data_IF_481499274305
#
_entry.id   IF_481499274305
#
_cell.length_a   1.000
_cell.length_b   1.000
_cell.length_c   1.000
_cell.angle_alpha   90.00
_cell.angle_beta   90.00
_cell.angle_gamma   90.00
#
_symmetry.space_group_name_H-M   'P 1'
#
loop_
_entity.id
_entity.type
_entity.pdbx_description
1 polymer ?
#
# COMPACT_ATOMS: atom_id res chain seq x y z
N UNK A 1 -27.56 18.51 29.61
CA UNK A 1 -27.93 18.56 28.14
C UNK A 1 -28.45 17.59 27.13
N UNK A 2 -29.53 18.06 25.96
CA UNK A 2 -30.11 16.98 25.23
C UNK A 2 -28.87 16.87 24.18
N UNK A 3 -28.49 15.70 23.71
CA UNK A 3 -27.70 15.32 22.77
C UNK A 3 -28.09 14.65 21.53
N UNK A 4 -29.45 15.45 21.56
CA UNK A 4 -30.28 14.82 20.11
C UNK A 4 -29.85 15.77 18.93
N UNK A 5 -29.21 16.61 19.21
CA UNK A 5 -28.80 18.04 18.33
C UNK A 5 -27.72 17.67 17.56
N UNK A 6 -26.47 17.01 18.26
CA UNK A 6 -24.92 16.75 18.20
C UNK A 6 -24.96 15.85 16.92
N UNK A 7 -24.02 16.74 15.67
CA UNK A 7 -23.89 16.17 14.77
C UNK A 7 -22.54 15.57 14.60
N UNK A 8 -21.89 16.18 15.26
CA UNK A 8 -20.13 14.85 15.23
C UNK A 8 -19.70 14.97 16.64
N UNK A 9 -19.04 14.07 16.40
CA UNK A 9 -18.76 13.85 18.04
C UNK A 9 -17.31 12.49 17.98
N UNK A 10 -16.38 13.28 18.72
CA UNK A 10 -15.20 12.86 18.26
C UNK A 10 -14.44 12.70 19.83
N UNK A 11 -13.90 11.82 20.37
CA UNK A 11 -12.83 11.06 21.41
C UNK A 11 -11.32 10.71 21.13
N UNK A 12 -10.53 11.47 21.35
CA UNK A 12 -9.37 10.68 21.54
C UNK A 12 -8.36 10.37 22.34
N UNK A 13 -9.50 10.23 23.70
CA UNK A 13 -9.08 9.84 25.10
C UNK A 13 -8.76 8.15 24.66
N UNK A 14 -7.92 7.58 25.06
CA UNK A 14 -7.87 5.94 24.79
C UNK A 14 -8.66 5.38 26.14
N UNK A 15 -9.15 6.14 26.92
CA UNK A 15 -9.77 5.54 28.41
C UNK A 15 -11.12 6.54 29.00
N UNK A 16 -11.71 5.96 29.51
CA UNK A 16 -12.35 7.10 30.51
C UNK A 16 -13.99 7.44 29.90
N UNK A 17 -14.44 6.95 28.94
CA UNK A 17 -15.49 6.80 28.04
C UNK A 17 -16.78 6.31 28.17
N UNK A 18 -16.73 5.02 29.08
CA UNK A 18 -17.60 4.21 28.91
C UNK A 18 -18.97 4.93 29.10
N UNK A 19 -19.38 5.69 30.09
CA UNK A 19 -21.13 6.39 30.24
C UNK A 19 -21.11 7.33 28.79
N UNK A 20 -20.39 7.71 28.16
CA UNK A 20 -20.61 8.81 26.80
C UNK A 20 -21.07 7.13 25.87
N UNK A 21 -20.09 6.03 25.65
CA UNK A 21 -20.41 5.02 25.10
C UNK A 21 -22.11 4.58 25.01
N UNK A 22 -22.12 4.26 26.36
CA UNK A 22 -23.06 3.78 26.89
C UNK A 22 -24.82 4.48 26.41
N UNK A 23 -24.22 6.00 26.40
CA UNK A 23 -24.85 7.04 26.26
C UNK A 23 -25.41 7.55 24.30
N UNK A 24 -24.90 6.80 23.47
CA UNK A 24 -24.59 6.78 22.32
C UNK A 24 -25.87 6.70 21.49
N UNK A 25 -26.70 6.05 22.18
CA UNK A 25 -27.99 6.00 21.35
C UNK A 25 -28.74 7.69 21.71
N UNK A 26 -28.78 8.30 22.52
CA UNK A 26 -29.27 9.60 22.40
C UNK A 26 -28.54 10.49 21.23
N UNK A 27 -27.65 10.11 20.54
CA UNK A 27 -27.37 11.23 19.40
C UNK A 27 -27.80 11.26 18.28
N UNK A 28 -28.83 10.91 18.16
CA UNK A 28 -29.69 10.67 17.08
C UNK A 28 -29.60 11.25 15.69
N UNK A 29 -29.11 12.61 15.93
CA UNK A 29 -28.48 13.29 14.46
C UNK A 29 -27.27 13.10 13.96
N UNK A 30 -26.37 12.50 14.72
CA UNK A 30 -25.25 12.20 14.71
C UNK A 30 -24.79 11.83 13.20
N UNK A 31 -23.82 12.51 12.22
CA UNK A 31 -23.27 12.06 11.29
C UNK A 31 -21.71 12.12 11.31
N UNK A 32 -21.04 12.44 12.23
CA UNK A 32 -19.86 12.40 12.04
C UNK A 32 -19.26 11.30 13.90
N UNK A 33 -19.04 10.06 13.72
CA UNK A 33 -18.64 9.59 15.06
C UNK A 33 -16.93 9.05 14.86
N UNK A 34 -16.06 9.59 15.89
CA UNK A 34 -15.09 9.67 15.68
C UNK A 34 -14.64 9.14 16.81
N UNK A 35 -14.18 7.42 16.75
CA UNK A 35 -13.60 7.31 18.35
C UNK A 35 -12.25 6.33 18.30
N UNK A 36 -11.22 6.92 17.30
CA UNK A 36 -10.15 6.95 17.15
C UNK A 36 -9.48 6.64 18.43
N UNK A 37 -8.90 5.25 18.13
CA UNK A 37 -7.84 5.29 19.88
C UNK A 37 -8.27 4.77 20.87
N UNK A 38 -9.68 5.14 21.05
CA UNK A 38 -10.73 4.68 22.33
C UNK A 38 -10.28 3.36 22.78
N UNK A 39 -9.73 2.57 23.65
CA UNK A 39 -9.91 1.53 23.99
C UNK A 39 -11.14 1.04 25.22
N UNK A 40 -12.05 2.02 25.59
CA UNK A 40 -13.44 1.71 26.08
C UNK A 40 -14.45 1.24 24.93
N UNK A 41 -13.96 1.55 23.61
CA UNK A 41 -15.00 0.74 22.58
C UNK A 41 -15.01 -0.78 22.82
N UNK A 42 -15.92 -1.41 22.75
CA UNK A 42 -16.05 -3.08 22.82
C UNK A 42 -17.26 -3.45 21.83
N UNK A 43 -17.35 -4.86 21.67
CA UNK A 43 -18.18 -5.13 20.73
C UNK A 43 -19.80 -4.85 21.23
N UNK A 44 -20.52 -4.76 22.18
CA UNK A 44 -21.54 -4.63 22.73
C UNK A 44 -21.93 -2.79 22.09
N UNK A 45 -20.86 -1.93 22.13
CA UNK A 45 -21.04 -0.83 22.24
C UNK A 45 -21.90 -0.75 20.74
N UNK A 46 -21.31 -1.78 19.81
CA UNK A 46 -22.22 -1.40 18.01
C UNK A 46 -23.77 -1.58 18.33
N UNK A 47 -24.11 -2.02 19.02
CA UNK A 47 -25.55 -1.82 18.87
C UNK A 47 -25.93 -0.13 18.77
N UNK A 48 -25.06 0.15 19.78
CA UNK A 48 -25.51 1.72 19.72
C UNK A 48 -25.35 2.55 18.73
N UNK A 49 -24.05 2.57 17.82
CA UNK A 49 -23.35 2.87 16.86
C UNK A 49 -24.62 2.54 15.98
N UNK A 50 -24.82 1.31 15.25
CA UNK A 50 -25.62 1.12 14.38
C UNK A 50 -26.91 1.62 14.38
N UNK A 51 -27.38 2.39 15.74
CA UNK A 51 -28.40 2.64 15.79
C UNK A 51 -28.70 4.03 15.19
N UNK A 52 -27.21 4.69 14.51
CA UNK A 52 -27.12 6.09 14.74
C UNK A 52 -27.48 6.05 12.95
N UNK A 53 -28.17 5.92 12.37
CA UNK A 53 -28.92 5.91 10.96
C UNK A 53 -28.19 6.61 10.12
N UNK A 54 -28.31 8.05 10.69
CA UNK A 54 -27.89 9.69 9.76
C UNK A 54 -26.30 9.39 9.91
N UNK A 55 -25.65 8.41 10.04
CA UNK A 55 -24.00 8.75 10.15
C UNK A 55 -23.51 8.30 8.75
N UNK A 56 -22.20 8.91 8.47
CA UNK A 56 -22.09 9.18 7.30
C UNK A 56 -20.18 9.32 7.11
N UNK A 57 -19.72 9.41 8.32
CA UNK A 57 -18.34 8.92 8.75
C UNK A 57 -18.27 8.59 10.06
N UNK A 58 -17.71 6.79 10.27
CA UNK A 58 -17.64 6.39 11.19
C UNK A 58 -15.98 5.79 11.34
N UNK A 59 -15.53 6.77 12.73
CA UNK A 59 -13.84 6.02 12.49
C UNK A 59 -14.25 5.04 14.01
N UNK A 60 -13.44 3.61 13.89
CA UNK A 60 -13.03 2.41 15.12
C UNK A 60 -11.46 2.61 14.83
N UNK A 61 -10.51 3.46 14.67
CA UNK A 61 -9.56 3.16 14.29
C UNK A 61 -8.69 2.86 15.52
N UNK A 62 -7.44 1.97 15.69
CA UNK A 62 -7.13 1.46 16.63
C UNK A 62 -7.88 1.03 18.16
N UNK A 63 -9.63 0.72 17.75
CA UNK A 63 -9.74 0.11 19.26
C UNK A 63 -9.90 -1.04 19.11
N UNK A 64 -10.47 -1.86 20.02
CA UNK A 64 -10.45 -3.50 20.45
C UNK A 64 -11.59 -4.15 19.99
N UNK A 65 -12.30 -3.29 19.30
CA UNK A 65 -13.45 -4.01 18.43
C UNK A 65 -12.86 -5.84 17.87
N UNK A 66 -13.57 -6.70 17.85
CA UNK A 66 -13.24 -7.92 17.49
C UNK A 66 -14.17 -8.15 16.59
N UNK A 67 -15.58 -7.83 16.50
CA UNK A 67 -16.93 -8.09 16.04
C UNK A 67 -17.40 -7.20 15.01
N UNK A 68 -18.23 -6.58 13.61
CA UNK A 68 -19.07 -5.93 12.99
C UNK A 68 -20.34 -6.60 13.12
N UNK A 69 -21.67 -6.50 14.01
CA UNK A 69 -22.77 -6.78 13.52
C UNK A 69 -23.52 -6.58 12.49
N UNK A 70 -24.49 -7.74 12.17
CA UNK A 70 -24.96 -7.82 10.63
C UNK A 70 -26.15 -6.21 10.68
N UNK A 71 -26.42 -5.51 11.77
CA UNK A 71 -27.42 -4.35 12.03
C UNK A 71 -26.25 -3.39 11.22
N UNK A 72 -24.72 -3.47 10.90
CA UNK A 72 -24.12 -2.15 9.95
C UNK A 72 -24.82 -1.66 8.84
N UNK A 73 -25.85 -2.47 8.27
CA UNK A 73 -26.69 -2.36 7.40
C UNK A 73 -27.28 -0.93 7.31
N UNK A 74 -28.32 -0.96 8.58
CA UNK A 74 -28.63 0.21 9.31
C UNK A 74 -28.04 1.49 8.49
N UNK A 75 -26.64 1.61 9.04
CA UNK A 75 -26.27 2.95 8.41
C UNK A 75 -25.75 3.46 6.88
N UNK A 76 -27.07 3.26 6.34
CA UNK A 76 -27.06 3.00 4.62
C UNK A 76 -27.02 4.66 4.44
N UNK A 77 -26.19 5.47 4.70
CA UNK A 77 -26.20 6.81 4.49
C UNK A 77 -24.49 6.78 4.96
N UNK A 78 -23.91 5.80 5.47
CA UNK A 78 -22.32 5.84 5.94
C UNK A 78 -21.52 6.21 4.82
N UNK A 79 -20.57 7.37 4.24
CA UNK A 79 -19.59 7.16 3.06
C UNK A 79 -17.96 7.03 3.45
N UNK A 80 -18.18 6.77 5.14
CA UNK A 80 -16.49 6.28 5.38
C UNK A 80 -16.64 5.58 7.07
N UNK A 81 -15.69 4.00 6.35
CA UNK A 81 -15.47 3.52 7.54
C UNK A 81 -14.30 3.22 7.84
N UNK A 82 -13.63 3.65 8.43
CA UNK A 82 -12.20 3.28 9.57
C UNK A 82 -11.83 2.29 10.53
N UNK A 83 -11.50 0.98 10.17
CA UNK A 83 -11.23 0.07 10.81
C UNK A 83 -10.14 -0.39 11.67
N UNK A 84 -9.29 0.95 10.36
CA UNK A 84 -7.83 0.18 10.33
C UNK A 84 -6.82 0.17 12.06
N UNK A 85 -6.25 -1.12 12.22
CA UNK A 85 -5.60 -1.36 13.41
C UNK A 85 -6.95 -1.66 14.60
N UNK A 86 -7.96 -2.40 14.42
CA UNK A 86 -9.04 -3.28 15.31
C UNK A 86 -8.46 -4.64 15.33
N UNK A 87 -9.45 -5.65 16.06
CA UNK A 87 -8.54 -7.14 16.27
C UNK A 87 -10.17 -7.49 15.77
N UNK A 88 -10.38 -7.24 14.69
CA UNK A 88 -11.44 -7.62 13.55
C UNK A 88 -10.80 -8.88 12.71
N UNK A 89 -11.57 -10.19 12.93
CA UNK A 89 -11.25 -11.31 12.10
C UNK A 89 -12.47 -11.73 10.91
N UNK A 90 -13.15 -10.87 11.16
CA UNK A 90 -14.59 -11.15 9.68
C UNK A 90 -14.85 -9.60 9.87
N UNK A 91 -15.76 -9.31 8.33
CA UNK A 91 -16.86 -8.48 8.67
C UNK A 91 -18.60 -9.76 8.00
N UNK A 92 -19.47 -8.67 8.02
CA UNK A 92 -20.44 -9.54 8.24
C UNK A 92 -21.19 -9.50 6.50
N UNK A 93 -21.96 -10.27 6.50
CA UNK A 93 -22.42 -10.31 5.29
C UNK A 93 -23.12 -8.80 4.90
N UNK A 94 -23.90 -8.25 5.77
CA UNK A 94 -24.47 -7.34 5.43
C UNK A 94 -23.58 -5.74 5.20
N UNK A 95 -22.61 -6.10 5.04
CA UNK A 95 -21.13 -5.08 4.57
C UNK A 95 -22.39 -4.63 3.48
N UNK A 96 -22.47 -5.67 2.69
CA UNK A 96 -22.82 -5.42 1.09
C UNK A 96 -24.01 -3.89 1.05
N UNK A 97 -24.59 -3.73 2.40
CA UNK A 97 -25.71 -3.17 1.70
C UNK A 97 -25.63 -1.96 2.00
N UNK A 98 -24.12 -1.49 2.43
CA UNK A 98 -23.58 0.06 2.48
C UNK A 98 -23.28 0.54 1.11
N UNK A 99 -24.51 0.58 0.33
CA UNK A 99 -24.39 0.81 -1.18
C UNK A 99 -23.48 2.68 -1.05
N UNK A 100 -23.43 3.41 -0.24
CA UNK A 100 -23.23 5.12 -0.28
C UNK A 100 -21.38 4.79 0.42
N UNK A 101 -21.37 3.68 0.55
CA UNK A 101 -19.81 3.46 1.14
C UNK A 101 -18.72 3.54 0.09
N UNK A 102 -17.99 5.17 0.04
CA UNK A 102 -16.86 5.19 -0.65
C UNK A 102 -15.63 4.98 -0.23
N UNK A 103 -15.35 4.72 1.04
CA UNK A 103 -13.95 4.50 1.97
C UNK A 103 -14.17 3.32 2.62
N UNK A 104 -13.69 2.15 2.23
CA UNK A 104 -13.70 1.45 3.49
C UNK A 104 -11.75 0.93 3.74
N UNK A 105 -11.66 0.95 5.03
CA UNK A 105 -10.22 0.87 5.22
C UNK A 105 -10.19 -0.12 6.06
N UNK A 106 -9.34 -0.61 6.12
CA UNK A 106 -9.23 -1.97 7.23
C UNK A 106 -7.54 -2.41 7.47
N UNK A 107 -7.05 -2.49 8.86
CA UNK A 107 -6.09 -3.81 9.21
C UNK A 107 -6.19 -3.63 10.68
N UNK A 108 -5.39 -5.15 10.71
CA UNK A 108 -5.80 -5.72 12.12
C UNK A 108 -4.50 -5.17 12.87
N UNK A 109 -4.67 -4.96 13.90
CA UNK A 109 -3.48 -4.09 14.87
C UNK A 109 -2.71 -5.42 15.48
N UNK A 110 -2.88 -7.23 16.02
CA UNK A 110 -2.45 -7.50 16.31
C UNK A 110 -1.65 -8.47 15.08
N UNK A 111 -2.21 -9.13 14.22
CA UNK A 111 -1.99 -9.51 12.92
C UNK A 111 -1.97 -8.88 11.30
N UNK A 112 -0.80 -8.64 10.75
CA UNK A 112 -1.12 -7.93 10.12
C UNK A 112 -1.48 -9.34 8.63
N UNK A 113 -1.50 -11.08 8.96
CA UNK A 113 -1.74 -11.36 8.38
C UNK A 113 -3.05 -11.97 8.68
N UNK A 114 -3.98 -11.54 9.15
CA UNK A 114 -5.33 -11.61 9.34
C UNK A 114 -5.71 -10.46 8.57
N UNK A 115 -6.57 -12.00 6.94
CA UNK A 115 -6.54 -10.79 6.24
C UNK A 115 -8.10 -10.88 6.34
N UNK A 116 -9.13 -9.92 5.76
CA UNK A 116 -10.62 -9.97 5.59
C UNK A 116 -10.98 -10.32 4.08
N UNK A 117 -11.59 -11.02 4.31
CA UNK A 117 -12.32 -11.28 2.85
C UNK A 117 -13.78 -11.01 2.67
N UNK A 118 -14.23 -10.33 1.15
CA UNK A 118 -15.25 -9.87 0.82
C UNK A 118 -16.50 -10.93 0.68
N UNK A 119 -17.73 -10.30 1.60
CA UNK A 119 -18.65 -10.88 1.42
C UNK A 119 -19.02 -11.01 -0.14
N UNK A 120 -19.51 -12.16 -0.65
CA UNK A 120 -20.33 -11.65 -2.42
C UNK A 120 -21.81 -10.65 -2.16
N UNK A 121 -21.57 -10.53 -3.64
CA UNK A 121 -22.53 -9.31 -3.61
C UNK A 121 -22.10 -8.04 -3.48
N UNK A 122 -20.70 -7.89 -3.32
CA UNK A 122 -19.46 -6.49 -3.31
C UNK A 122 -19.91 -5.62 -4.71
N UNK A 123 -20.45 -5.67 -5.68
CA UNK A 123 -21.19 -4.80 -6.56
C UNK A 123 -22.04 -4.22 -6.09
N UNK A 124 -23.09 -4.45 -5.60
CA UNK A 124 -24.06 -3.44 -4.98
C UNK A 124 -22.99 -2.10 -4.33
N UNK A 125 -21.93 -2.54 -3.79
CA UNK A 125 -21.34 -1.51 -3.13
C UNK A 125 -20.65 0.13 -4.51
N UNK A 126 -21.39 0.18 -5.15
CA UNK A 126 -21.23 0.84 -6.41
C UNK A 126 -20.74 2.42 -6.08
N UNK A 127 -20.42 2.96 -4.67
CA UNK A 127 -20.18 4.48 -4.46
C UNK A 127 -18.25 4.02 -4.16
N UNK A 128 -18.26 3.06 -3.77
CA UNK A 128 -16.75 2.99 -3.33
C UNK A 128 -15.76 3.15 -4.10
N UNK A 129 -14.65 3.34 -3.65
CA UNK A 129 -13.40 4.43 -4.19
C UNK A 129 -12.08 3.81 -3.53
N UNK A 130 -12.42 3.09 -2.64
CA UNK A 130 -10.90 2.25 -1.92
C UNK A 130 -11.35 1.26 -1.12
N UNK A 131 -10.63 -0.02 -2.08
CA UNK A 131 -10.84 -0.93 -1.35
C UNK A 131 -9.72 -1.44 -1.19
N UNK A 132 -8.82 -1.79 0.17
CA UNK A 132 -7.64 -2.02 0.25
C UNK A 132 -7.60 -3.03 0.90
N UNK A 133 -6.69 -4.27 0.52
CA UNK A 133 -6.00 -5.33 1.87
C UNK A 133 -7.00 -6.58 1.91
N UNK A 134 -7.96 -6.89 0.78
CA UNK A 134 -9.10 -7.83 0.97
C UNK A 134 -8.33 -9.27 0.58
N UNK A 135 -8.61 -10.53 0.92
CA UNK A 135 -8.41 -11.38 0.30
C UNK A 135 -9.48 -12.19 -0.33
N UNK A 136 -8.97 -12.73 -1.26
CA UNK A 136 -9.95 -13.49 -2.78
C UNK A 136 -10.33 -14.75 -2.64
N UNK A 137 -8.87 -15.65 -1.34
CA UNK A 137 -8.93 -17.12 -1.92
C UNK A 137 -9.70 -17.67 -2.53
N UNK A 138 -10.40 -18.93 -2.69
CA UNK A 138 -10.61 -19.29 -3.89
C UNK A 138 -12.14 -18.89 -4.64
N UNK A 139 -12.36 -17.63 -4.20
CA UNK A 139 -14.09 -17.14 -4.45
C UNK A 139 -13.91 -16.20 -5.81
N UNK A 140 -14.60 -16.97 -7.17
CA UNK A 140 -14.08 -16.52 -8.34
C UNK A 140 -15.26 -15.79 -8.30
N UNK A 141 -16.74 -15.31 -7.62
CA UNK A 141 -17.73 -14.67 -8.05
C UNK A 141 -17.03 -13.57 -7.74
N UNK A 142 -16.74 -13.11 -6.11
CA UNK A 142 -16.36 -11.96 -5.66
C UNK A 142 -15.17 -11.69 -6.66
N UNK A 143 -14.27 -12.34 -7.01
CA UNK A 143 -13.10 -11.78 -7.78
C UNK A 143 -14.15 -11.14 -9.74
N UNK A 144 -15.24 -11.81 -9.39
CA UNK A 144 -15.84 -10.99 -11.08
C UNK A 144 -16.10 -10.10 -10.39
N UNK A 145 -17.04 -9.78 -9.58
CA UNK A 145 -18.19 -8.82 -9.22
C UNK A 145 -17.07 -7.41 -8.93
N UNK A 146 -15.70 -7.41 -8.22
CA UNK A 146 -14.96 -6.27 -8.25
C UNK A 146 -14.99 -5.63 -9.60
N UNK A 147 -15.21 -6.16 -10.60
CA UNK A 147 -15.11 -5.18 -11.93
C UNK A 147 -16.46 -4.61 -12.45
N UNK A 148 -17.52 -4.44 -11.50
CA UNK A 148 -18.51 -3.92 -11.16
C UNK A 148 -18.78 -2.35 -10.34
N UNK A 149 -17.33 -2.85 -9.98
CA UNK A 149 -17.23 -1.22 -9.18
C UNK A 149 -16.27 -0.11 -9.97
N UNK A 150 -17.39 0.55 -10.63
CA UNK A 150 -16.67 1.31 -11.77
C UNK A 150 -15.71 2.59 -10.70
N UNK A 151 -16.23 3.00 -9.81
CA UNK A 151 -15.72 4.24 -9.26
C UNK A 151 -14.49 4.01 -8.45
N UNK A 152 -14.21 2.59 -8.60
CA UNK A 152 -12.83 1.75 -7.50
C UNK A 152 -11.69 2.48 -8.29
N UNK A 153 -10.77 3.50 -7.36
CA UNK A 153 -9.70 4.06 -7.47
C UNK A 153 -8.44 3.71 -6.92
N UNK A 154 -8.85 2.83 -5.78
CA UNK A 154 -7.37 2.08 -5.37
C UNK A 154 -7.95 0.77 -4.72
N UNK A 155 -7.10 -0.23 -5.21
CA UNK A 155 -8.07 -1.92 -5.57
C UNK A 155 -5.98 -2.68 -4.96
N UNK A 156 -7.04 -2.99 -3.78
CA UNK A 156 -5.34 -4.08 -2.81
C UNK A 156 -5.91 -5.53 -2.88
N UNK A 157 -5.92 -6.21 -3.53
CA UNK A 157 -5.85 -7.68 -2.98
C UNK A 157 -4.76 -8.27 -2.78
N UNK A 158 -4.94 -9.69 -1.79
CA UNK A 158 -4.23 -10.81 -1.57
C UNK A 158 -4.90 -11.86 -2.14
N UNK A 159 -4.18 -13.24 -2.78
CA UNK A 159 -4.24 -13.77 -3.79
C UNK A 159 -3.77 -15.29 -2.95
N UNK A 160 -3.57 -15.24 -1.79
CA UNK A 160 -3.48 -16.79 -0.97
C UNK A 160 -4.05 -18.18 -1.25
N UNK A 161 -3.49 -19.33 -2.03
CA UNK A 161 -4.56 -19.79 -2.29
C UNK A 161 -5.07 -20.13 -3.76
N UNK A 162 -5.17 -18.49 -4.07
CA UNK A 162 -6.07 -18.41 -5.28
C UNK A 162 -5.97 -19.38 -6.11
N UNK A 163 -7.07 -20.10 -6.59
CA UNK A 163 -7.14 -21.05 -8.07
C UNK A 163 -6.57 -19.65 -9.53
N UNK A 164 -6.41 -20.59 -10.70
CA UNK A 164 -6.04 -19.52 -11.87
C UNK A 164 -7.19 -18.88 -12.44
N UNK A 165 -8.44 -19.96 -12.11
CA UNK A 165 -9.67 -19.63 -12.15
C UNK A 165 -9.71 -17.94 -11.49
N UNK A 166 -9.65 -18.33 -9.93
CA UNK A 166 -10.13 -16.69 -9.63
C UNK A 166 -8.99 -15.52 -10.45
N UNK A 167 -7.80 -16.12 -10.42
CA UNK A 167 -6.62 -14.69 -10.89
C UNK A 167 -7.17 -14.53 -12.85
N UNK A 168 -7.76 -14.70 -13.31
CA UNK A 168 -8.55 -14.64 -14.50
C UNK A 168 -9.59 -13.51 -14.74
N UNK A 169 -10.61 -14.49 -13.84
CA UNK A 169 -11.89 -13.13 -13.12
C UNK A 169 -11.28 -12.30 -12.81
N UNK A 170 -10.04 -11.99 -11.87
CA UNK A 170 -10.00 -10.55 -11.40
C UNK A 170 -8.93 -9.78 -12.83
N UNK A 171 -8.38 -10.72 -13.42
CA UNK A 171 -7.72 -9.81 -14.54
C UNK A 171 -9.02 -9.26 -15.40
N UNK A 172 -9.97 -10.37 -15.98
CA UNK A 172 -10.92 -9.57 -16.37
C UNK A 172 -11.80 -8.02 -15.89
N UNK A 173 -11.79 -8.23 -14.24
CA UNK A 173 -12.06 -7.49 -13.67
C UNK A 173 -11.63 -6.21 -13.38
N UNK A 174 -10.03 -6.20 -13.30
CA UNK A 174 -9.13 -4.90 -13.10
C UNK A 174 -9.26 -4.33 -14.64
N UNK A 175 -9.35 -5.25 -15.96
CA UNK A 175 -9.62 -4.39 -16.70
C UNK A 175 -10.91 -3.64 -17.08
N UNK A 176 -11.77 -4.02 -16.79
CA UNK A 176 -13.67 -3.03 -16.08
C UNK A 176 -12.85 -1.69 -16.11
N UNK A 177 -12.04 -1.69 -14.79
CA UNK A 177 -12.19 -0.35 -13.38
C UNK A 177 -11.44 0.75 -14.59
N UNK A 178 -11.89 1.14 -15.58
CA UNK A 178 -10.96 2.14 -16.08
C UNK A 178 -10.89 3.74 -14.73
N UNK A 179 -11.39 3.84 -13.63
CA UNK A 179 -11.10 4.78 -13.04
C UNK A 179 -9.65 4.30 -12.06
N UNK A 180 -9.56 3.18 -12.07
CA UNK A 180 -8.04 2.53 -11.22
C UNK A 180 -6.61 3.83 -11.43
N UNK A 181 -5.89 3.72 -10.04
CA UNK A 181 -5.32 4.65 -10.09
C UNK A 181 -4.03 4.08 -8.92
N UNK A 182 -4.41 3.06 -8.24
CA UNK A 182 -3.43 2.62 -7.47
C UNK A 182 -4.21 1.06 -7.46
N UNK A 183 -2.86 0.31 -7.64
CA UNK A 183 -2.95 -1.20 -7.44
C UNK A 183 -1.97 -2.07 -6.98
N UNK A 184 -2.81 -2.51 -5.73
CA UNK A 184 -2.07 -3.91 -4.76
C UNK A 184 -2.68 -5.29 -5.15
N UNK A 185 -1.59 -6.06 -5.68
CA UNK A 185 -1.75 -7.27 -5.89
C UNK A 185 -0.59 -8.04 -5.09
N UNK A 186 -0.52 -8.88 -3.94
CA UNK A 186 -0.20 -9.93 -2.95
C UNK A 186 -0.63 -11.28 -3.36
N UNK A 187 0.88 -12.23 -2.91
CA UNK A 187 0.70 -13.03 -3.20
C UNK A 187 1.68 -13.98 -2.33
N UNK A 188 1.44 -14.62 -1.42
CA UNK A 188 2.09 -15.58 -0.58
C UNK A 188 2.40 -16.76 -1.35
N UNK A 189 1.68 -17.29 -2.22
CA UNK A 189 2.11 -18.73 -2.95
C UNK A 189 1.81 -18.68 -4.48
N UNK A 190 2.27 -19.37 -5.70
CA UNK A 190 2.23 -19.02 -6.86
C UNK A 190 2.65 -18.41 -7.85
N UNK A 191 2.60 -17.39 -8.49
CA UNK A 191 3.11 -16.34 -9.25
C UNK A 191 1.87 -15.10 -9.89
N UNK A 192 2.05 -13.71 -10.03
CA UNK A 192 1.07 -12.86 -10.58
C UNK A 192 1.10 -12.70 -12.24
N UNK A 193 1.54 -13.80 -12.69
CA UNK A 193 2.19 -13.87 -14.36
C UNK A 193 0.51 -13.08 -15.02
N UNK A 194 -0.66 -13.53 -14.51
CA UNK A 194 -2.35 -13.12 -15.16
C UNK A 194 -2.24 -11.62 -15.27
N UNK A 195 -0.97 -10.86 -14.77
CA UNK A 195 -1.11 -9.46 -14.90
C UNK A 195 -0.82 -8.98 -16.56
N UNK A 196 -0.37 -10.04 -17.06
CA UNK A 196 -0.25 -10.36 -18.76
C UNK A 196 -1.01 -10.35 -19.08
N UNK A 197 -2.15 -10.44 -19.06
CA UNK A 197 -3.62 -10.57 -19.91
C UNK A 197 -4.84 -10.21 -19.63
N UNK A 198 -4.14 -8.85 -18.69
CA UNK A 198 -5.33 -7.68 -18.66
C UNK A 198 -5.90 -7.52 -19.82
N UNK A 199 -7.51 -7.48 -20.67
CA UNK A 199 -7.95 -7.42 -21.26
C UNK A 199 -7.45 -6.26 -21.94
N UNK A 200 -8.11 -5.07 -21.25
CA UNK A 200 -7.72 -3.47 -20.86
C UNK A 200 -7.08 -3.16 -19.65
N UNK A 201 -5.91 -2.74 -19.59
CA UNK A 201 -4.78 -2.16 -18.57
C UNK A 201 -5.48 -0.79 -18.35
N UNK A 202 -5.66 -0.83 -16.82
CA UNK A 202 -5.92 0.51 -16.36
C UNK A 202 -5.35 2.13 -16.55
N UNK A 203 -5.69 2.50 -17.79
CA UNK A 203 -5.12 3.76 -18.20
C UNK A 203 -4.80 4.64 -17.49
N UNK A 204 -5.45 5.17 -16.30
CA UNK A 204 -5.25 5.89 -14.73
C UNK A 204 -4.24 5.68 -13.91
N UNK A 205 -3.55 4.63 -14.13
CA UNK A 205 -2.85 3.67 -12.91
C UNK A 205 -1.37 4.85 -12.60
N UNK A 206 -1.49 5.24 -11.25
CA UNK A 206 -0.68 5.89 -10.83
C UNK A 206 0.78 5.65 -10.07
N UNK A 207 -0.14 4.07 -9.82
CA UNK A 207 1.01 3.38 -8.59
C UNK A 207 0.94 1.96 -8.84
N UNK A 208 1.69 1.08 -8.67
CA UNK A 208 1.65 -0.38 -8.28
C UNK A 208 2.49 -0.49 -7.53
N UNK A 209 2.19 -1.70 -6.45
CA UNK A 209 3.05 -2.23 -5.16
C UNK A 209 2.34 -4.04 -5.89
N UNK A 210 3.70 -5.00 -6.33
CA UNK A 210 3.43 -6.31 -6.95
C UNK A 210 4.23 -7.01 -5.36
N UNK A 211 3.70 -7.42 -4.39
CA UNK A 211 4.32 -8.23 -3.81
C UNK A 211 3.93 -9.81 -3.85
N UNK A 212 4.84 -10.71 -4.14
CA UNK A 212 4.83 -11.90 -4.37
C UNK A 212 5.58 -12.46 -6.08
N UNK A 213 6.00 -13.31 -6.55
CA UNK A 213 6.68 -13.42 -7.21
C UNK A 213 5.91 -13.78 -8.56
N UNK A 214 6.66 -13.02 -9.80
CA UNK A 214 6.63 -12.88 -10.70
C UNK A 214 7.89 -13.06 -12.09
N UNK A 215 7.19 -13.46 -13.36
CA UNK A 215 8.16 -13.76 -13.89
C UNK A 215 9.20 -12.45 -14.64
N UNK A 216 8.17 -11.33 -14.86
CA UNK A 216 8.45 -9.95 -15.57
C UNK A 216 7.53 -9.07 -15.49
N UNK A 217 7.60 -7.98 -15.37
CA UNK A 217 6.50 -6.81 -15.56
C UNK A 217 5.79 -7.25 -16.49
N UNK A 218 4.09 -6.77 -16.72
CA UNK A 218 3.56 -6.81 -17.37
C UNK A 218 3.72 -5.67 -18.82
N UNK A 219 3.68 -5.91 -20.07
CA UNK A 219 4.15 -5.61 -21.35
C UNK A 219 3.17 -3.97 -21.05
N UNK A 220 2.43 -3.61 -20.73
CA UNK A 220 1.46 -2.89 -20.54
C UNK A 220 2.31 -1.66 -19.76
N UNK A 221 2.56 -2.30 -18.75
CA UNK A 221 3.68 -1.04 -17.63
C UNK A 221 4.80 -0.24 -19.03
N UNK A 222 5.63 -0.88 -19.74
CA UNK A 222 6.59 -0.32 -20.45
C UNK A 222 5.60 1.07 -21.12
N UNK A 223 5.03 1.14 -21.32
CA UNK A 223 4.04 2.29 -22.39
C UNK A 223 3.30 2.82 -20.95
N UNK A 224 2.99 2.81 -19.76
CA UNK A 224 2.03 3.58 -19.29
C UNK A 224 2.36 5.21 -19.22
N UNK A 225 1.58 5.66 -19.52
CA UNK A 225 2.14 7.53 -18.98
C UNK A 225 1.72 8.16 -17.86
N UNK A 226 0.69 7.53 -17.24
CA UNK A 226 0.72 8.36 -15.60
C UNK A 226 1.07 7.18 -14.35
N UNK A 227 1.90 6.55 -14.92
CA UNK A 227 2.55 5.22 -13.73
C UNK A 227 3.77 6.02 -12.87
N UNK A 228 3.59 6.52 -12.00
CA UNK A 228 4.60 7.60 -10.81
C UNK A 228 4.94 6.64 -9.73
N UNK A 229 4.53 5.76 -9.09
CA UNK A 229 5.25 5.04 -7.51
C UNK A 229 5.14 3.61 -8.36
N UNK A 230 6.06 3.17 -7.90
CA UNK A 230 6.28 1.64 -8.10
C UNK A 230 6.94 0.76 -6.89
N UNK A 231 6.22 0.04 -6.09
CA UNK A 231 6.50 -0.74 -5.52
C UNK A 231 6.89 -2.78 -5.46
N UNK A 232 8.00 -2.92 -5.44
CA UNK A 232 8.48 -4.42 -5.83
C UNK A 232 8.69 -4.78 -4.48
N UNK A 233 7.96 -6.34 -4.07
CA UNK A 233 8.24 -6.98 -2.81
C UNK A 233 7.93 -8.62 -3.05
N UNK A 234 9.30 -9.18 -3.13
CA UNK A 234 9.14 -10.33 -3.16
C UNK A 234 8.83 -11.48 -4.93
N UNK A 235 9.40 -10.38 -5.71
CA UNK A 235 9.32 -10.31 -7.03
C UNK A 235 10.07 -11.08 -7.77
N UNK A 236 11.69 -11.37 -7.30
CA UNK A 236 12.49 -12.22 -7.95
C UNK A 236 12.80 -12.36 -9.23
N UNK A 237 12.91 -10.73 -9.54
CA UNK A 237 13.49 -10.67 -10.50
C UNK A 237 14.71 -10.77 -11.20
N UNK A 238 14.93 -10.56 -12.08
CA UNK A 238 16.42 -11.01 -12.44
C UNK A 238 17.36 -9.74 -14.07
N UNK A 239 18.20 -9.60 -13.97
CA UNK A 239 19.02 -9.04 -14.94
C UNK A 239 18.46 -7.18 -15.23
N UNK A 240 17.82 -6.80 -16.31
CA UNK A 240 17.62 -6.04 -16.77
C UNK A 240 15.76 -5.86 -16.59
N UNK A 241 15.50 -7.17 -15.76
CA UNK A 241 13.98 -7.26 -15.96
C UNK A 241 13.55 -6.00 -15.06
N UNK A 242 14.01 -5.38 -14.46
CA UNK A 242 13.57 -4.17 -13.25
C UNK A 242 13.97 -2.57 -14.09
N UNK A 243 14.90 -2.83 -13.97
CA UNK A 243 15.39 -0.98 -15.15
C UNK A 243 15.23 -0.85 -16.47
N UNK A 244 14.99 -2.00 -17.02
CA UNK A 244 14.98 -1.97 -18.86
C UNK A 244 13.44 -1.98 -19.09
N UNK A 245 13.08 -2.64 -18.15
CA UNK A 245 11.42 -2.19 -18.50
C UNK A 245 10.70 -0.75 -17.66
N UNK A 246 11.56 -0.70 -16.45
CA UNK A 246 10.67 0.88 -15.84
C UNK A 246 11.63 2.09 -16.09
N UNK A 247 12.59 2.04 -17.07
CA UNK A 247 13.42 3.01 -17.67
C UNK A 247 12.61 3.67 -18.90
N UNK A 248 11.61 3.34 -19.37
CA UNK A 248 10.57 3.79 -20.57
C UNK A 248 10.00 4.41 -20.19
N UNK A 249 9.38 4.44 -18.54
CA UNK A 249 8.16 5.45 -18.06
C UNK A 249 8.56 6.64 -17.93
N UNK A 250 7.73 7.39 -18.78
CA UNK A 250 7.86 9.28 -18.64
C UNK A 250 7.92 9.82 -17.33
N UNK A 251 7.21 9.42 -16.52
CA UNK A 251 6.87 10.33 -15.05
C UNK A 251 6.44 9.26 -14.06
N UNK A 252 8.12 8.20 -14.05
CA UNK A 252 8.14 7.08 -13.26
C UNK A 252 8.64 8.52 -11.94
N UNK A 253 8.47 8.28 -10.87
CA UNK A 253 9.18 9.59 -9.96
C UNK A 253 9.65 8.91 -8.66
N UNK A 254 9.32 7.49 -8.29
CA UNK A 254 9.57 6.34 -7.29
C UNK A 254 9.44 4.99 -7.70
N UNK A 255 10.81 4.76 -7.48
CA UNK A 255 10.92 3.21 -7.63
C UNK A 255 11.09 2.38 -6.09
N UNK A 256 10.63 1.73 -5.57
CA UNK A 256 10.95 0.80 -4.31
C UNK A 256 11.27 -0.24 -4.33
N UNK A 257 12.63 -0.80 -4.51
CA UNK A 257 12.94 -2.49 -4.48
C UNK A 257 12.95 -3.08 -3.12
N UNK A 258 12.03 -3.73 -2.30
CA UNK A 258 11.76 -4.72 -0.86
C UNK A 258 12.55 -5.41 -1.50
N UNK A 259 12.78 -6.34 -0.28
CA UNK A 259 12.90 -7.99 0.52
C UNK A 259 12.56 -8.79 -0.99
N UNK A 260 13.80 -9.95 -1.43
CA UNK A 260 13.38 -10.26 -2.28
C UNK A 260 12.86 -9.80 -3.80
N UNK A 261 12.28 -8.50 -4.00
CA UNK A 261 12.46 -8.14 -5.33
C UNK A 261 13.17 -8.29 -6.76
N UNK A 262 14.95 -8.62 -6.13
CA UNK A 262 15.93 -8.89 -6.90
C UNK A 262 16.49 -9.72 -6.57
N UNK A 263 17.09 -11.02 -7.57
CA UNK A 263 17.90 -12.31 -7.16
C UNK A 263 19.01 -11.67 -7.67
N UNK A 264 19.89 -10.96 -8.62
CA UNK A 264 21.10 -10.85 -9.07
C UNK A 264 21.93 -10.18 -8.25
N UNK A 265 23.39 -10.72 -8.24
CA UNK A 265 24.35 -10.12 -7.01
C UNK A 265 24.38 -8.75 -7.39
N UNK A 266 24.22 -8.50 -8.59
CA UNK A 266 24.51 -6.98 -8.79
C UNK A 266 23.68 -6.46 -9.55
N UNK A 267 22.93 -5.15 -9.35
CA UNK A 267 21.76 -4.25 -9.78
C UNK A 267 22.89 -3.17 -10.27
N UNK A 268 22.36 -3.28 -11.83
CA UNK A 268 23.28 -2.45 -12.25
C UNK A 268 22.52 -1.10 -13.14
N UNK A 269 22.18 0.06 -12.87
CA UNK A 269 21.77 1.13 -13.97
C UNK A 269 23.52 1.63 -14.68
N UNK A 270 22.52 1.47 -15.77
CA UNK A 270 23.41 1.02 -17.13
C UNK A 270 22.95 2.46 -17.96
N UNK A 271 24.15 3.11 -18.41
CA UNK A 271 23.87 4.39 -19.01
C UNK A 271 22.79 4.28 -20.46
N UNK A 272 22.52 3.24 -20.57
CA UNK A 272 20.81 3.19 -21.84
C UNK A 272 19.93 3.32 -20.83
N UNK A 273 19.92 3.25 -19.42
CA UNK A 273 18.50 3.86 -18.46
C UNK A 273 18.60 4.71 -18.72
N UNK A 274 17.58 5.62 -19.11
CA UNK A 274 18.00 7.20 -18.97
C UNK A 274 16.72 7.49 -17.86
N UNK A 275 15.69 7.34 -17.50
CA UNK A 275 14.63 7.56 -16.15
C UNK A 275 14.44 8.84 -16.48
N UNK A 276 13.69 9.12 -17.27
CA UNK A 276 13.13 11.01 -17.30
C UNK A 276 12.91 11.24 -16.07
N UNK A 277 12.44 10.64 -15.40
CA UNK A 277 11.27 11.81 -14.33
C UNK A 277 12.09 10.84 -12.54
N UNK A 278 12.69 10.13 -12.84
CA UNK A 278 13.05 9.55 -11.13
C UNK A 278 13.67 9.94 -10.18
N UNK A 279 12.80 10.55 -9.43
CA UNK A 279 13.29 11.26 -7.95
C UNK A 279 13.50 10.38 -6.72
N UNK A 280 13.47 9.30 -6.47
CA UNK A 280 13.21 8.91 -5.53
C UNK A 280 13.30 7.64 -5.83
N UNK A 281 14.52 5.89 -5.47
CA UNK A 281 15.43 5.28 -5.31
C UNK A 281 15.07 4.60 -4.02
N UNK A 282 14.23 4.16 -3.47
CA UNK A 282 14.78 2.84 -2.03
C UNK A 282 15.09 1.41 -2.63
N UNK A 283 15.91 1.17 -2.09
CA UNK A 283 16.30 -0.05 -1.92
C UNK A 283 16.40 -0.46 -0.08
N UNK A 284 15.15 -1.52 -0.01
CA UNK A 284 15.36 -1.96 1.19
C UNK A 284 15.30 -3.98 1.18
N UNK A 285 16.72 -4.39 0.48
CA UNK A 285 16.94 -5.75 0.53
C UNK A 285 16.94 -6.12 2.01
N UNK A 286 16.81 -7.18 2.33
CA UNK A 286 16.69 -7.90 3.50
C UNK A 286 18.13 -8.67 3.68
N UNK A 287 18.16 -10.52 3.78
CA UNK A 287 18.93 -11.41 3.78
C UNK A 287 19.30 -11.03 2.04
N UNK A 288 20.56 -11.32 1.32
CA UNK A 288 20.82 -11.79 0.22
C UNK A 288 21.04 -10.41 -1.15
N UNK A 289 20.48 -10.52 -2.33
CA UNK A 289 20.62 -9.49 -3.21
C UNK A 289 19.77 -8.29 -3.50
N UNK A 290 20.11 -7.06 -4.12
CA UNK A 290 21.65 -7.25 -4.52
C UNK A 290 22.48 -6.88 -3.75
N UNK A 291 24.00 -7.42 -3.50
CA UNK A 291 24.87 -6.79 -2.63
C UNK A 291 25.35 -5.51 -3.45
N UNK A 292 25.33 -5.13 -4.43
CA UNK A 292 26.22 -3.90 -5.13
C UNK A 292 24.92 -3.18 -5.83
N UNK A 293 24.96 -2.19 -5.77
CA UNK A 293 24.29 -1.40 -6.29
C UNK A 293 25.11 -0.48 -7.23
N UNK A 294 24.96 -0.33 -8.51
CA UNK A 294 26.20 0.20 -9.18
C UNK A 294 25.51 1.66 -9.92
N UNK A 295 26.00 2.46 -10.44
CA UNK A 295 25.54 3.30 -11.45
C UNK A 295 26.54 3.63 -12.58
N UNK A 296 26.34 3.54 -13.84
CA UNK A 296 27.04 3.64 -14.76
C UNK A 296 27.25 5.15 -15.19
N UNK A 297 28.03 5.95 -15.76
CA UNK A 297 28.20 7.14 -16.13
C UNK A 297 27.08 7.81 -16.84
N UNK A 298 25.91 8.44 -16.61
CA UNK A 298 25.01 9.63 -17.23
C UNK A 298 23.89 8.42 -16.79
N UNK A 299 23.79 7.94 -15.91
CA UNK A 299 22.38 6.71 -15.72
C UNK A 299 22.04 7.39 -14.58
N UNK A 300 20.51 7.41 -14.44
CA UNK A 300 19.87 8.19 -13.02
C UNK A 300 20.34 9.38 -12.80
N UNK A 301 20.46 10.51 -13.73
CA UNK A 301 21.07 11.64 -12.84
C UNK A 301 20.45 12.44 -12.38
N UNK A 302 19.00 12.45 -12.49
CA UNK A 302 17.57 13.32 -11.66
C UNK A 302 17.48 12.49 -10.67
N UNK A 303 17.96 11.85 -10.13
CA UNK A 303 17.72 11.06 -8.56
C UNK A 303 18.19 11.89 -7.67
N UNK A 304 17.06 12.45 -6.80
CA UNK A 304 16.80 13.47 -5.95
C UNK A 304 17.49 12.67 -4.40
N UNK A 305 16.87 11.25 -4.20
CA UNK A 305 16.77 10.79 -2.94
C UNK A 305 17.16 9.57 -3.00
N UNK A 306 18.34 8.77 -2.33
CA UNK A 306 18.84 7.47 -2.33
C UNK A 306 18.53 7.26 -0.82
N UNK A 307 17.85 5.72 -0.88
CA UNK A 307 17.60 5.04 0.34
C UNK A 307 18.10 3.37 0.13
N UNK A 308 19.06 3.15 1.16
CA UNK A 308 19.41 1.62 1.13
C UNK A 308 19.54 1.04 2.40
N UNK A 309 19.37 0.29 2.37
CA UNK A 309 19.38 -0.80 4.17
C UNK A 309 20.40 -1.75 3.97
N UNK A 310 21.27 -1.71 5.30
CA UNK A 310 22.08 -2.76 5.68
C UNK A 310 21.56 -3.66 6.83
N UNK A 311 21.28 -4.39 6.51
CA UNK A 311 20.66 -5.76 7.42
C UNK A 311 22.15 -6.51 7.94
N UNK A 312 22.35 -7.49 7.75
CA UNK A 312 23.48 -8.63 7.85
C UNK A 312 24.36 -9.13 6.44
N UNK A 313 24.44 -7.99 5.38
CA UNK A 313 25.16 -8.21 4.30
C UNK A 313 25.99 -7.13 3.96
N UNK A 314 26.87 -7.56 3.62
CA UNK A 314 28.34 -6.56 2.91
C UNK A 314 27.59 -6.35 1.93
N UNK A 315 26.91 -4.57 1.72
CA UNK A 315 26.45 -4.18 0.38
C UNK A 315 27.68 -2.88 -0.11
N UNK A 316 27.45 -2.91 -0.95
CA UNK A 316 28.36 -1.95 -1.33
C UNK A 316 27.85 -0.79 -2.95
N UNK A 317 27.25 0.77 -2.53
CA UNK A 317 26.93 1.30 -3.49
C UNK A 317 28.53 1.80 -4.28
N UNK A 318 27.90 2.16 -5.43
CA UNK A 318 29.43 2.62 -6.80
C UNK A 318 28.67 2.99 -7.31
N UNK A 319 29.68 4.19 -8.09
CA UNK A 319 29.05 5.14 -8.91
C UNK A 319 27.98 6.29 -8.48
N UNK A 320 27.88 6.69 -7.31
CA UNK A 320 27.41 7.81 -6.71
C UNK A 320 27.86 9.33 -6.81
N UNK A 321 28.98 9.09 -7.77
CA UNK A 321 29.55 10.12 -8.22
C UNK A 321 29.13 10.65 -9.42
N UNK A 322 28.15 9.47 -10.12
CA UNK A 322 27.75 10.03 -11.29
C UNK A 322 26.12 10.66 -10.66
N UNK A 323 25.89 11.04 -9.91
CA UNK A 323 24.08 11.02 -8.99
C UNK A 323 24.37 12.60 -9.30
N UNK A 324 24.20 13.96 -10.29
CA UNK A 324 24.47 14.69 -10.03
C UNK A 324 23.56 15.72 -9.15
N UNK A 325 22.33 15.42 -9.23
CA UNK A 325 20.68 16.14 -9.05
C UNK A 325 20.85 15.34 -7.57
N UNK A 326 21.37 14.42 -6.43
CA UNK A 326 21.39 14.30 -5.08
C UNK A 326 21.35 15.27 -4.23
N UNK A 327 19.91 15.14 -3.55
CA UNK A 327 20.09 15.96 -2.53
C UNK A 327 19.82 15.12 -0.56
N UNK A 328 19.50 14.10 -0.65
CA UNK A 328 19.61 13.17 0.08
C UNK A 328 19.93 11.72 0.03
N UNK A 329 20.82 10.80 0.84
CA UNK A 329 21.03 9.66 0.86
C UNK A 329 20.93 9.11 2.00
N UNK A 330 19.81 8.23 2.25
CA UNK A 330 19.51 7.54 3.56
C UNK A 330 19.93 6.25 3.31
N UNK A 331 20.70 5.64 4.82
CA UNK A 331 21.68 4.92 5.26
C UNK A 331 20.97 3.86 6.25
N UNK A 332 20.06 2.78 6.49
CA UNK A 332 19.45 2.43 7.26
C UNK A 332 20.16 1.49 7.92
N UNK A 333 20.56 0.74 9.06
CA UNK A 333 20.59 -0.34 9.41
C UNK A 333 21.24 -0.18 10.63
N UNK A 334 21.62 -1.75 11.25
CA UNK A 334 22.55 -1.77 12.97
C UNK A 334 23.21 -0.74 12.88
N UNK A 335 23.58 -0.19 14.14
CA UNK A 335 24.80 0.26 14.94
C UNK A 335 26.23 -0.34 14.51
N UNK A 336 26.29 -1.27 14.94
CA UNK A 336 27.53 -2.50 14.60
C UNK A 336 27.84 -3.04 13.04
N UNK A 337 27.06 -3.06 12.03
CA UNK A 337 27.16 -3.47 10.78
C UNK A 337 28.12 -2.69 10.26
N UNK A 338 29.20 -3.00 9.98
CA UNK A 338 31.09 -2.58 9.54
C UNK A 338 30.58 -2.22 8.18
N UNK A 339 30.16 -2.88 7.26
CA UNK A 339 29.13 -2.51 5.67
C UNK A 339 28.76 -0.55 5.97
N UNK A 340 27.91 -0.82 6.63
CA UNK A 340 27.26 0.71 6.63
C UNK A 340 27.79 1.53 7.13
N UNK A 341 28.82 1.24 8.31
CA UNK A 341 30.01 2.26 8.82
C UNK A 341 30.72 2.58 7.53
N UNK A 342 31.40 1.47 6.82
CA UNK A 342 32.04 2.06 5.52
C UNK A 342 31.51 2.77 4.22
N UNK A 343 30.24 2.84 4.52
CA UNK A 343 29.18 3.32 3.25
C UNK A 343 28.74 4.32 4.09
N UNK A 344 29.02 5.32 4.84
CA UNK A 344 28.83 6.01 5.85
C UNK A 344 29.92 6.83 5.39
N UNK A 345 30.65 6.56 5.64
CA UNK A 345 32.55 7.11 5.32
C UNK A 345 32.78 7.59 3.85
N UNK A 346 32.62 6.68 3.00
CA UNK A 346 32.26 6.67 1.67
C UNK A 346 31.88 8.00 1.10
N UNK A 347 30.65 7.61 1.69
CA UNK A 347 29.13 8.53 1.04
C UNK A 347 29.30 10.14 1.41
N UNK A 348 29.78 9.83 2.28
CA UNK A 348 30.23 11.46 3.28
C UNK A 348 31.50 12.00 2.47
N UNK A 349 32.30 11.22 2.16
CA UNK A 349 33.57 12.25 1.75
C UNK A 349 33.00 11.79 0.21
N UNK A 350 32.34 11.71 -0.27
CA UNK A 350 31.56 11.71 -1.59
C UNK A 350 31.10 13.45 -1.66
N UNK A 351 30.14 13.39 -0.99
CA UNK A 351 29.35 14.81 -0.17
C UNK A 351 29.99 15.55 -0.22
N UNK A 352 30.93 16.02 0.79
CA UNK A 352 32.59 16.47 0.94
C UNK A 352 32.97 17.48 -0.16
N UNK A 353 33.65 16.20 -1.31
CA UNK A 353 33.92 16.14 -2.49
C UNK A 353 33.53 17.28 -3.42
N UNK A 354 31.86 17.87 -3.76
CA UNK A 354 31.18 18.41 -4.69
C UNK A 354 31.37 19.43 -3.78
N UNK A 355 30.84 20.51 -5.05
CA UNK A 355 31.04 22.01 -4.66
C UNK A 355 29.67 22.27 -3.55
N UNK A 356 29.74 23.03 -2.84
CA UNK A 356 29.13 23.44 -1.44
C UNK A 356 27.62 23.70 -1.84
N UNK A 357 27.24 23.59 -2.77
CA UNK A 357 25.49 24.14 -3.61
C UNK A 357 25.00 22.57 -3.89
N UNK A 358 26.24 21.45 -4.15
CA UNK A 358 26.02 20.43 -5.06
C UNK A 358 26.15 18.85 -3.81
N UNK A 359 26.15 19.72 -2.29
CA UNK A 359 26.68 19.05 -1.39
C UNK A 359 25.21 18.00 -1.49
N UNK A 360 24.77 17.43 -0.81
CA UNK A 360 23.97 16.13 -0.44
C UNK A 360 23.91 16.02 0.85
N UNK A 361 22.50 15.61 1.63
CA UNK A 361 22.27 15.49 3.60
C UNK A 361 22.58 14.01 3.11
N UNK A 362 23.45 12.97 4.33
CA UNK A 362 23.17 11.99 4.40
C UNK A 362 22.85 12.23 6.26
N UNK A 363 22.00 11.28 5.79
CA UNK A 363 20.86 10.68 6.78
C UNK A 363 20.73 8.99 7.48
N UNK A 364 21.20 8.79 8.27
CA UNK A 364 21.94 7.47 8.91
C UNK A 364 20.95 7.05 10.19
N UNK A 365 20.15 6.61 9.89
CA UNK A 365 18.89 5.77 11.15
C UNK A 365 18.98 4.33 11.60
N UNK A 366 19.57 4.07 12.64
CA UNK A 366 19.87 3.11 13.42
C UNK A 366 18.59 2.57 13.38
N UNK A 367 18.22 1.03 13.19
CA UNK A 367 17.10 -0.10 13.50
C UNK A 367 17.08 -1.26 14.53
#
# INVERSE_FOLDING_TARGET
MSMQHVRSLSTFRPKGQLKLLDRLHEFTLLRVLDLEGCKDVQDHHMKHVCGLFLLRFLSLRGTDITEIPSQIEELRHLQILDLRGTLLRGVPESLINLEKLEILDLSNRNDWRVLLRLPQGIQKMKALQRLDRFELCNDAEVAKEIGDLVQLRHLGIILNGSTEQVRERLANSIGKISTLRSMTVETLGGNMNFLQGLPSPPQLLQSICLCGAINRFPSWVESHEHLADIYVYKTCLRGDQIFGVLCKLPNLVKLSLDRYSYMDQQLVARTKFKFPALKQLHLVPDYGTPKVLRFEKEAMSEIEMLTMRYFDTDRSLQGIEHLTSLKEVKLKGEKNNKALGREVDLVKAESNSREKLKQFMVVVQYE
#
